data_IF_408736480784
#
_entry.id   IF_408736480784
#
_cell.length_a   1.000
_cell.length_b   1.000
_cell.length_c   1.000
_cell.angle_alpha   90.00
_cell.angle_beta   90.00
_cell.angle_gamma   90.00
#
_symmetry.space_group_name_H-M   'P 1'
#
loop_
_entity.id
_entity.type
_entity.pdbx_description
1 polymer ?
#
# COMPACT_ATOMS: atom_id res chain seq x y z
N UNK A 1 26.69 -5.97 17.21
CA UNK A 1 25.40 -5.97 16.97
C UNK A 1 24.70 -6.56 18.44
N UNK A 2 24.39 -5.60 19.50
CA UNK A 2 23.48 -5.75 20.63
C UNK A 2 22.31 -5.22 20.43
N UNK A 3 21.09 -6.31 19.88
CA UNK A 3 19.90 -5.87 20.18
C UNK A 3 19.94 -4.89 21.62
N UNK A 4 19.19 -3.73 21.51
CA UNK A 4 19.07 -3.32 22.83
C UNK A 4 17.90 -3.40 23.22
N UNK A 5 18.03 -3.97 24.35
CA UNK A 5 16.83 -4.71 25.42
C UNK A 5 15.71 -3.57 25.60
N UNK A 6 15.85 -2.31 25.32
CA UNK A 6 15.56 -1.61 25.14
C UNK A 6 14.46 -1.22 23.96
N UNK A 7 14.47 -1.43 23.07
CA UNK A 7 13.53 -1.30 21.61
C UNK A 7 12.55 -3.46 21.87
N UNK A 8 11.30 -3.26 22.46
CA UNK A 8 11.01 -4.72 21.80
C UNK A 8 10.45 -4.24 20.18
N UNK A 9 11.55 -4.48 19.54
CA UNK A 9 11.60 -4.36 17.83
C UNK A 9 10.72 -5.84 17.53
N UNK A 10 9.28 -5.27 17.57
CA UNK A 10 8.36 -6.00 16.86
C UNK A 10 8.89 -6.83 15.30
N UNK A 11 9.24 -7.82 16.00
CA UNK A 11 10.14 -8.41 14.78
C UNK A 11 9.60 -8.03 13.48
N UNK A 12 10.01 -7.26 12.47
CA UNK A 12 8.93 -7.62 11.38
C UNK A 12 8.32 -8.35 10.77
N UNK A 13 7.04 -8.35 10.53
CA UNK A 13 5.98 -8.94 10.25
C UNK A 13 5.07 -9.77 11.84
N UNK A 14 5.70 -9.28 13.05
CA UNK A 14 4.99 -9.81 14.12
C UNK A 14 3.56 -9.10 14.51
N UNK A 15 3.73 -8.66 14.04
CA UNK A 15 2.28 -7.86 14.16
C UNK A 15 1.13 -8.22 13.00
N UNK A 16 1.56 -8.97 12.25
CA UNK A 16 0.34 -9.78 11.21
C UNK A 16 -0.43 -10.87 11.35
N UNK A 17 0.80 -11.51 12.53
CA UNK A 17 0.19 -12.46 13.56
C UNK A 17 -1.11 -12.44 14.31
N UNK A 18 -1.33 -11.32 14.33
CA UNK A 18 -1.80 -10.47 15.38
C UNK A 18 -3.32 -9.96 14.11
N UNK A 19 -2.77 -9.66 13.39
CA UNK A 19 -3.52 -8.82 12.32
C UNK A 19 -3.78 -7.21 12.45
N UNK A 20 -2.59 -6.72 13.25
CA UNK A 20 -2.24 -5.14 13.31
C UNK A 20 -1.84 -4.95 12.52
N UNK A 21 -2.23 -3.87 11.89
CA UNK A 21 -2.09 -3.03 10.80
C UNK A 21 -0.93 -1.79 11.24
N UNK A 22 0.39 -1.98 10.63
CA UNK A 22 1.55 -1.34 11.27
C UNK A 22 2.15 -0.49 10.51
N UNK A 23 2.76 0.55 10.11
CA UNK A 23 3.34 1.47 8.83
C UNK A 23 4.55 0.95 9.11
N UNK A 24 5.11 0.41 10.27
CA UNK A 24 6.38 -0.67 9.89
C UNK A 24 6.38 -1.93 9.58
N UNK A 25 7.02 -1.96 8.41
CA UNK A 25 6.78 -3.37 7.23
C UNK A 25 7.94 -3.53 6.70
N UNK A 26 7.78 -4.78 6.49
CA UNK A 26 8.81 -5.69 5.39
C UNK A 26 7.99 -5.60 4.39
N UNK A 27 8.76 -4.81 2.92
CA UNK A 27 7.95 -5.22 1.55
C UNK A 27 9.38 -5.32 0.72
N UNK A 28 9.48 -6.64 0.55
CA UNK A 28 10.56 -6.85 -0.91
C UNK A 28 10.37 -6.20 -1.72
N UNK A 29 9.44 -5.54 -2.31
CA UNK A 29 9.58 -4.57 -3.73
C UNK A 29 9.14 -3.34 -3.33
N UNK A 30 10.61 -2.56 -2.86
CA UNK A 30 10.19 -1.22 -2.72
C UNK A 30 10.29 -0.62 -4.25
N UNK A 31 8.76 -0.19 -4.27
CA UNK A 31 8.67 0.89 -5.42
C UNK A 31 9.32 2.03 -5.63
N UNK A 32 9.67 3.18 -6.10
CA UNK A 32 10.64 4.39 -6.38
C UNK A 32 9.72 5.68 -5.56
N UNK A 33 8.61 5.00 -5.63
CA UNK A 33 7.11 6.19 -5.71
C UNK A 33 6.86 5.75 -3.85
N UNK A 34 6.97 4.89 -3.27
CA UNK A 34 7.29 4.44 -1.91
C UNK A 34 8.44 4.69 -1.39
N UNK A 35 9.76 4.58 -1.85
CA UNK A 35 11.28 5.17 -1.40
C UNK A 35 10.59 6.88 -1.30
N UNK A 36 10.45 7.36 -2.43
CA UNK A 36 10.06 8.80 -2.63
C UNK A 36 9.41 9.67 -1.26
N UNK A 37 8.54 9.02 -1.10
CA UNK A 37 7.04 9.26 0.28
C UNK A 37 8.16 8.80 1.44
N UNK A 38 8.56 7.81 1.27
CA UNK A 38 9.62 7.35 2.43
C UNK A 38 10.58 8.60 3.24
N UNK A 39 11.27 9.41 2.29
CA UNK A 39 12.19 10.32 2.00
C UNK A 39 11.31 11.68 2.75
N UNK A 40 10.48 11.70 1.89
CA UNK A 40 9.84 13.36 1.98
C UNK A 40 9.17 13.38 3.55
N UNK A 41 8.59 11.63 4.32
CA UNK A 41 8.03 12.26 5.66
C UNK A 41 9.19 12.25 6.67
N UNK A 42 10.43 12.09 6.01
CA UNK A 42 11.56 11.82 7.07
C UNK A 42 12.28 13.28 6.67
N UNK A 43 11.74 14.15 5.91
CA UNK A 43 12.32 15.78 5.40
C UNK A 43 13.61 15.56 4.72
N UNK A 44 13.84 14.56 4.06
CA UNK A 44 14.55 14.24 3.33
C UNK A 44 14.26 14.42 1.40
N UNK A 45 15.13 14.76 0.89
CA UNK A 45 15.07 14.86 -0.63
C UNK A 45 14.37 13.46 -1.03
N UNK A 46 13.28 13.38 -1.88
CA UNK A 46 12.76 12.85 -2.47
C UNK A 46 13.53 11.55 -3.14
N UNK A 47 14.43 12.15 -4.11
CA UNK A 47 15.31 10.99 -4.66
C UNK A 47 16.93 10.42 -3.79
N UNK A 48 16.88 10.56 -2.46
CA UNK A 48 18.12 10.06 -1.82
C UNK A 48 17.66 8.50 -1.65
N UNK A 49 19.03 8.14 -1.58
CA UNK A 49 18.99 6.45 -1.55
C UNK A 49 18.16 5.89 -0.53
N UNK A 50 16.71 5.19 -0.01
CA UNK A 50 16.27 4.56 0.90
C UNK A 50 16.87 4.06 2.05
N UNK A 51 18.06 3.61 1.28
CA UNK A 51 18.21 2.37 2.28
C UNK A 51 18.05 0.87 1.80
N UNK A 52 18.91 -0.15 2.36
CA UNK A 52 17.96 -1.92 2.22
C UNK A 52 16.22 -2.02 2.91
N UNK A 53 16.08 -1.72 4.24
CA UNK A 53 15.05 -1.50 5.06
C UNK A 53 14.34 0.09 4.93
N UNK A 54 13.14 0.21 4.67
CA UNK A 54 12.42 1.87 4.78
C UNK A 54 12.13 1.78 5.85
N UNK A 55 12.70 1.53 6.52
CA UNK A 55 12.12 2.63 7.94
C UNK A 55 11.84 4.30 8.30
N UNK A 56 10.57 4.24 9.17
CA UNK A 56 10.45 5.57 9.41
C UNK A 56 11.16 5.56 11.01
N UNK A 57 12.70 6.20 11.22
CA UNK A 57 13.28 5.82 11.94
C UNK A 57 13.23 7.47 12.92
N UNK A 58 12.60 8.37 12.77
CA UNK A 58 12.02 9.55 13.91
C UNK A 58 10.47 9.84 13.51
N UNK A 59 9.57 9.10 14.14
CA UNK A 59 8.15 9.12 13.86
C UNK A 59 8.02 10.57 14.47
N UNK A 60 8.30 10.71 15.55
CA UNK A 60 8.22 11.96 16.36
C UNK A 60 8.78 13.58 16.01
N UNK A 61 9.43 13.30 14.58
CA UNK A 61 10.04 14.10 14.01
C UNK A 61 9.10 14.44 12.26
N UNK A 62 8.71 13.05 12.20
CA UNK A 62 8.06 12.71 10.85
C UNK A 62 7.27 14.18 10.20
N UNK A 63 7.06 14.52 8.85
CA UNK A 63 6.19 14.72 8.39
C UNK A 63 4.86 14.65 8.48
N UNK A 64 3.86 15.73 9.60
CA UNK A 64 2.09 15.57 9.46
C UNK A 64 1.77 15.01 8.85
N UNK A 65 1.89 16.07 7.60
CA UNK A 65 0.81 15.40 6.40
C UNK A 65 1.05 13.69 5.89
N UNK A 66 2.48 13.22 5.69
CA UNK A 66 2.91 12.09 5.42
C UNK A 66 1.92 11.00 6.51
N UNK A 67 2.02 11.26 7.82
CA UNK A 67 1.26 10.63 8.90
C UNK A 67 0.08 10.52 8.91
N UNK A 68 -0.50 11.83 8.49
CA UNK A 68 -1.65 11.79 8.21
C UNK A 68 -2.58 10.92 7.14
N UNK A 69 -1.20 10.99 6.01
CA UNK A 69 -2.13 10.46 4.84
C UNK A 69 -1.67 8.76 4.76
N UNK A 70 -1.10 8.41 5.87
CA UNK A 70 -0.87 6.97 6.17
C UNK A 70 -2.06 6.31 6.71
N UNK A 71 -2.79 7.27 7.60
CA UNK A 71 -4.04 6.61 8.14
C UNK A 71 -3.29 6.62 9.68
N UNK A 72 -2.44 7.09 10.22
CA UNK A 72 -1.78 6.65 11.11
C UNK A 72 -2.77 6.90 12.41
N UNK A 73 -3.17 6.15 13.72
CA UNK A 73 -4.22 6.60 14.29
C UNK A 73 -3.65 6.52 16.24
N UNK A 74 -2.33 5.45 16.20
CA UNK A 74 -2.11 5.54 17.15
C UNK A 74 -0.24 5.87 17.21
N UNK A 75 0.36 6.28 18.37
CA UNK A 75 1.53 6.10 18.46
C UNK A 75 2.51 5.29 19.36
N UNK A 76 3.64 4.14 19.48
CA UNK A 76 3.91 3.73 20.55
C UNK A 76 4.95 3.67 20.82
N UNK A 77 5.48 4.66 21.83
CA UNK A 77 6.51 5.28 21.88
C UNK A 77 7.61 4.98 23.00
N UNK A 78 8.86 4.86 23.48
CA UNK A 78 9.68 4.91 25.15
C UNK A 78 9.70 6.80 25.48
N UNK A 79 9.85 7.11 25.23
CA UNK A 79 10.04 8.46 24.68
C UNK A 79 8.75 9.62 25.34
N UNK A 80 9.30 10.24 25.98
CA UNK A 80 7.69 11.45 25.66
C UNK A 80 7.76 12.37 24.32
N UNK A 81 6.56 12.56 23.83
CA UNK A 81 6.47 12.99 22.25
C UNK A 81 5.44 13.83 22.95
N UNK A 82 5.51 15.32 22.14
CA UNK A 82 4.81 16.10 22.37
C UNK A 82 3.24 16.57 21.22
N UNK A 83 2.69 17.28 21.25
CA UNK A 83 1.93 17.25 19.74
C UNK A 83 2.01 17.29 18.64
N UNK A 84 1.65 16.87 17.45
CA UNK A 84 0.52 16.30 17.54
C UNK A 84 -0.40 15.12 18.07
N UNK A 85 0.36 14.38 19.10
CA UNK A 85 0.03 13.07 19.41
C UNK A 85 -0.27 13.35 21.52
N UNK A 86 -1.32 13.28 21.61
CA UNK A 86 -2.21 13.37 22.65
C UNK A 86 -2.23 11.73 23.65
N UNK A 87 -1.36 11.87 24.61
CA UNK A 87 -1.13 10.77 25.90
C UNK A 87 -2.22 10.00 26.31
N UNK A 88 -2.28 8.58 25.81
CA UNK A 88 -3.46 7.94 26.11
C UNK A 88 -3.09 7.10 27.57
N UNK A 89 -2.31 6.41 27.38
CA UNK A 89 -2.00 5.00 28.30
C UNK A 89 -0.23 4.97 28.30
N UNK A 90 -0.03 4.67 29.74
CA UNK A 90 1.32 3.95 30.07
C UNK A 90 1.09 2.30 30.16
N UNK A 91 2.11 1.85 29.30
CA UNK A 91 1.69 -0.04 29.23
C UNK A 91 2.86 0.09 30.90
N UNK A 92 2.26 -1.50 31.00
CA UNK A 92 2.99 -2.09 32.45
C UNK A 92 4.57 -2.30 32.00
N UNK A 93 5.12 -2.40 30.58
CA UNK A 93 6.59 -2.27 30.42
C UNK A 93 7.35 -1.12 30.06
N UNK A 94 6.82 -0.12 30.44
CA UNK A 94 7.12 1.30 30.43
C UNK A 94 7.00 1.98 28.72
N UNK A 95 6.05 0.92 28.19
CA UNK A 95 5.69 2.30 26.49
C UNK A 95 4.65 3.19 26.76
N UNK A 96 4.75 3.97 26.29
CA UNK A 96 3.60 5.23 25.96
C UNK A 96 2.37 4.79 24.72
N UNK A 97 1.56 4.74 24.58
CA UNK A 97 0.34 5.34 23.59
C UNK A 97 -0.02 6.19 23.28
N UNK A 98 -0.08 6.81 22.77
CA UNK A 98 -0.69 7.80 22.46
C UNK A 98 -1.40 8.08 21.22
N UNK A 99 -2.21 8.92 20.89
CA UNK A 99 -3.54 8.80 20.33
C UNK A 99 -2.36 10.05 19.55
N UNK A 100 -3.56 9.64 17.70
CA UNK A 100 -3.11 10.78 16.79
C UNK A 100 -4.38 10.96 15.85
N UNK A 101 -4.73 12.39 16.53
CA UNK A 101 -6.09 12.21 16.01
C UNK A 101 -6.03 13.00 14.78
N UNK A 102 -5.45 13.16 13.56
CA UNK A 102 -5.12 13.44 12.31
C UNK A 102 -5.44 12.46 11.70
N UNK A 103 -5.55 11.24 11.66
CA UNK A 103 -5.53 10.44 10.77
C UNK A 103 -5.92 10.06 9.72
N UNK A 104 -6.19 10.41 8.03
CA UNK A 104 -7.03 10.40 7.03
C UNK A 104 -7.49 8.97 7.65
N UNK A 105 -8.82 8.28 6.76
CA UNK A 105 -9.46 7.13 6.18
C UNK A 105 -9.34 6.90 5.05
N UNK A 106 -8.93 5.78 4.97
CA UNK A 106 -8.17 4.93 3.47
C UNK A 106 -8.44 5.47 2.52
N UNK A 107 -9.75 5.94 2.53
CA UNK A 107 -10.08 6.62 1.25
C UNK A 107 -10.69 8.27 1.62
N UNK A 108 -10.29 9.02 0.57
CA UNK A 108 -10.33 10.45 1.20
C UNK A 108 -10.16 11.16 -0.36
N UNK A 109 -11.00 12.74 -0.24
CA UNK A 109 -10.86 13.66 -1.46
C UNK A 109 -9.80 14.44 -1.26
N UNK A 110 -9.02 14.95 -2.11
CA UNK A 110 -7.85 15.70 -2.13
C UNK A 110 -8.32 16.88 -3.35
N UNK A 111 -7.87 18.05 -3.01
CA UNK A 111 -7.45 19.03 -4.04
C UNK A 111 -6.02 19.43 -4.44
N UNK A 112 -5.63 19.64 -5.76
CA UNK A 112 -4.43 20.40 -5.64
C UNK A 112 -3.72 21.21 -5.42
N UNK A 113 -3.01 21.13 -4.46
CA UNK A 113 -1.94 22.28 -3.92
C UNK A 113 -0.91 22.71 -3.97
N UNK A 114 -0.34 24.09 -3.97
CA UNK A 114 0.80 24.38 -3.96
C UNK A 114 1.99 23.95 -2.89
N UNK A 115 2.50 23.03 -2.64
CA UNK A 115 2.84 22.21 -1.42
C UNK A 115 3.59 21.19 -1.83
N UNK A 116 4.83 20.73 -0.95
CA UNK A 116 5.66 19.53 -1.19
C UNK A 116 4.97 18.16 -1.51
N UNK A 117 3.71 18.07 -1.21
CA UNK A 117 2.59 17.02 -1.60
C UNK A 117 2.02 17.07 -2.80
N UNK A 118 1.82 18.56 -3.50
CA UNK A 118 1.19 18.43 -4.80
C UNK A 118 -0.29 18.68 -4.63
N UNK A 119 -0.66 17.98 -3.10
CA UNK A 119 -2.12 17.65 -3.06
C UNK A 119 -2.53 18.40 -1.46
N UNK A 120 -3.72 18.96 -1.27
CA UNK A 120 -4.84 18.98 -0.02
C UNK A 120 -5.63 18.10 0.64
N UNK A 121 -5.60 17.46 1.33
CA UNK A 121 -7.19 16.62 1.69
C UNK A 121 -8.03 17.86 1.79
N UNK A 122 -9.27 17.57 1.81
CA UNK A 122 -10.76 18.05 1.59
C UNK A 122 -11.41 17.46 3.00
N UNK A 123 -11.15 18.54 4.51
CA UNK A 123 -11.73 17.51 5.46
C UNK A 123 -12.97 17.42 5.71
N UNK A 124 -13.54 18.85 5.01
CA UNK A 124 -15.04 18.98 5.23
C UNK A 124 -15.64 17.74 4.46
N UNK A 125 -15.46 17.05 3.65
CA UNK A 125 -16.13 16.02 2.99
C UNK A 125 -15.68 14.37 3.24
N UNK A 126 -14.63 14.42 4.30
CA UNK A 126 -14.53 12.57 4.66
C UNK A 126 -15.51 12.06 5.26
N UNK A 127 -16.62 12.27 5.30
CA UNK A 127 -17.75 11.48 6.11
C UNK A 127 -18.71 11.23 4.58
N UNK A 128 -18.69 11.99 3.62
CA UNK A 128 -18.95 11.50 1.91
C UNK A 128 -18.55 10.92 1.33
N UNK A 129 -17.57 10.13 1.70
CA UNK A 129 -16.30 9.05 1.27
C UNK A 129 -16.78 7.81 1.75
N UNK A 130 -16.97 6.75 1.45
CA UNK A 130 -16.84 5.52 2.32
C UNK A 130 -16.50 3.93 0.81
N UNK A 131 -16.03 3.01 1.32
CA UNK A 131 -15.23 1.97 1.05
C UNK A 131 -16.93 0.92 0.93
N UNK A 132 -17.65 0.72 -0.23
CA UNK A 132 -18.48 -0.31 -0.03
C UNK A 132 -18.16 -1.70 -0.31
N UNK A 133 -17.16 -2.28 -1.00
CA UNK A 133 -16.75 -3.39 -1.34
C UNK A 133 -15.43 -3.15 -1.04
N UNK A 134 -14.42 -4.46 -0.15
CA UNK A 134 -13.31 -4.37 -0.28
C UNK A 134 -13.10 -5.39 0.27
N UNK A 135 -12.08 -6.30 -0.71
CA UNK A 135 -11.20 -7.45 -1.24
C UNK A 135 -9.59 -7.43 -1.25
N UNK A 136 -8.97 -8.44 -1.15
CA UNK A 136 -7.68 -8.50 -1.80
C UNK A 136 -7.35 -7.43 -2.78
N UNK A 137 -7.99 -7.58 -3.69
CA UNK A 137 -8.13 -7.52 -5.41
C UNK A 137 -8.94 -6.58 -6.10
N UNK A 138 -10.08 -5.76 -4.92
CA UNK A 138 -10.92 -5.60 -5.82
C UNK A 138 -11.55 -4.47 -4.70
N UNK A 139 -11.73 -2.99 -4.78
CA UNK A 139 -12.54 -2.12 -3.75
C UNK A 139 -13.21 -0.85 -4.45
N UNK A 140 -14.78 -1.03 -4.11
CA UNK A 140 -15.87 -0.37 -4.36
C UNK A 140 -15.82 0.63 -3.24
N UNK A 141 -15.59 1.90 -4.08
CA UNK A 141 -15.88 3.34 -3.20
C UNK A 141 -17.03 4.47 -3.42
N UNK A 142 -18.01 4.73 -2.46
CA UNK A 142 -19.10 5.79 -3.19
C UNK A 142 -18.40 6.81 -2.68
N UNK A 143 -18.44 7.97 -3.78
CA UNK A 143 -17.94 9.48 -2.55
C UNK A 143 -19.23 10.53 -3.27
N UNK A 144 -19.00 11.94 -2.62
CA UNK A 144 -19.79 12.66 -2.92
C UNK A 144 -19.00 13.68 -3.14
N UNK A 145 -18.68 14.87 -3.81
CA UNK A 145 -17.80 16.04 -3.83
C UNK A 145 -18.50 17.19 -4.40
N UNK A 146 -18.79 18.56 -3.82
CA UNK A 146 -19.17 19.53 -4.51
C UNK A 146 -17.81 20.39 -5.72
N UNK A 147 -16.89 19.42 -5.54
CA UNK A 147 -15.75 20.25 -6.52
C UNK A 147 -15.09 18.34 -7.48
N UNK A 148 -14.72 19.20 -8.66
CA UNK A 148 -13.89 18.11 -8.80
C UNK A 148 -12.40 18.00 -8.41
N UNK A 149 -11.76 16.58 -7.79
CA UNK A 149 -11.42 16.74 -6.51
C UNK A 149 -10.55 15.10 -7.33
N UNK A 150 -9.57 14.95 -6.50
CA UNK A 150 -8.62 13.44 -6.54
C UNK A 150 -9.45 12.67 -5.27
N UNK A 151 -9.95 11.32 -5.69
CA UNK A 151 -10.08 10.78 -5.10
C UNK A 151 -8.88 9.53 -4.48
N UNK A 152 -8.57 9.71 -3.41
CA UNK A 152 -7.08 9.01 -2.74
C UNK A 152 -7.52 8.11 -2.31
N UNK A 153 -7.11 6.63 -2.88
CA UNK A 153 -6.98 5.69 -1.89
C UNK A 153 -6.05 5.49 -1.89
N UNK A 154 -5.53 5.47 -0.01
CA UNK A 154 -4.25 5.25 0.46
C UNK A 154 -4.38 3.50 0.51
N UNK A 155 -3.25 3.62 -0.46
CA UNK A 155 -3.08 1.99 -0.38
C UNK A 155 -1.58 2.29 -1.65
N UNK A 156 -0.73 1.58 -1.51
CA UNK A 156 0.55 1.86 -2.23
C UNK A 156 0.13 1.71 -4.04
N UNK A 157 0.54 2.60 -5.05
CA UNK A 157 -0.09 2.29 -6.08
C UNK A 157 1.41 0.98 -6.67
N UNK A 158 0.98 0.46 -7.43
CA UNK A 158 1.49 -0.44 -8.03
C UNK A 158 1.09 -0.77 -9.58
N UNK A 159 2.30 -1.79 -10.40
CA UNK A 159 1.69 -1.77 -12.17
C UNK A 159 0.47 -3.12 -12.03
N UNK A 160 -0.26 -3.14 -12.39
CA UNK A 160 -2.11 -4.10 -12.65
C UNK A 160 -3.30 -3.76 -11.88
N UNK A 161 -2.60 -2.60 -11.63
CA UNK A 161 -4.15 -1.94 -10.43
C UNK A 161 -4.72 -0.69 -12.27
N UNK A 162 -6.29 -1.58 -12.12
CA UNK A 162 -7.39 -0.89 -13.12
C UNK A 162 -8.20 -0.11 -12.11
N UNK A 163 -8.17 1.38 -12.83
CA UNK A 163 -9.62 1.90 -12.47
C UNK A 163 -10.66 2.09 -13.18
N UNK A 164 -12.20 2.21 -12.91
CA UNK A 164 -13.06 2.90 -13.62
C UNK A 164 -13.73 3.83 -12.80
N UNK A 165 -14.33 4.88 -13.29
CA UNK A 165 -15.36 5.85 -12.55
C UNK A 165 -16.57 5.61 -13.21
N UNK A 166 -17.25 5.65 -12.36
CA UNK A 166 -19.08 5.22 -12.75
C UNK A 166 -19.41 4.29 -13.98
N UNK A 167 -18.18 3.01 -13.59
CA UNK A 167 -18.43 2.22 -15.17
C UNK A 167 -17.10 2.58 -16.27
N UNK A 168 -17.00 3.39 -16.33
CA UNK A 168 -16.03 3.87 -17.51
C UNK A 168 -14.53 3.95 -17.29
N UNK A 169 -13.36 3.22 -18.07
CA UNK A 169 -11.80 3.46 -17.36
C UNK A 169 -11.44 4.63 -16.94
N UNK A 170 -10.80 4.45 -16.34
CA UNK A 170 -9.98 5.73 -15.33
C UNK A 170 -8.48 5.89 -14.96
N UNK A 171 -7.94 6.80 -15.12
CA UNK A 171 -6.48 6.78 -14.99
C UNK A 171 -5.92 6.71 -13.46
N UNK A 172 -5.19 6.01 -13.05
CA UNK A 172 -5.04 5.79 -11.84
C UNK A 172 -3.30 6.55 -11.90
N UNK A 173 -3.30 7.93 -11.36
CA UNK A 173 -2.21 8.74 -11.07
C UNK A 173 -1.63 8.27 -9.64
N UNK A 174 -0.44 8.73 -9.66
CA UNK A 174 0.58 8.60 -7.86
C UNK A 174 -0.06 9.63 -6.99
N UNK A 175 -0.90 9.66 -6.05
CA UNK A 175 -1.25 10.67 -5.16
C UNK A 175 0.20 10.89 -4.01
N UNK A 176 0.20 12.02 -3.45
CA UNK A 176 1.08 12.21 -2.46
C UNK A 176 2.34 10.79 -2.49
N UNK A 177 2.84 10.95 -3.66
CA UNK A 177 4.05 10.21 -4.02
C UNK A 177 4.31 8.61 -4.16
N UNK A 178 3.19 8.35 -3.41
CA UNK A 178 3.12 6.48 -3.22
C UNK A 178 1.63 6.38 -3.49
N UNK A 179 0.54 6.83 -3.16
CA UNK A 179 -0.91 6.21 -3.33
C UNK A 179 -1.30 6.05 -4.62
N UNK A 180 -2.45 5.57 -4.54
CA UNK A 180 -3.56 5.62 -5.84
C UNK A 180 -4.51 6.64 -5.98
N UNK A 181 -4.59 7.58 -6.69
CA UNK A 181 -5.43 8.56 -7.40
C UNK A 181 -6.05 8.62 -8.47
N UNK A 182 -7.66 8.85 -8.24
CA UNK A 182 -7.99 9.17 -9.44
C UNK A 182 -9.11 10.40 -9.41
N UNK A 183 -9.14 10.84 -10.07
CA UNK A 183 -9.65 12.43 -10.35
C UNK A 183 -11.48 12.06 -10.99
N UNK A 184 -12.24 12.48 -9.83
CA UNK A 184 -13.81 12.18 -9.89
C UNK A 184 -14.47 13.78 -10.20
N UNK A 185 -15.29 14.05 -10.86
CA UNK A 185 -16.25 14.69 -10.97
C UNK A 185 -16.54 15.36 -9.57
N UNK A 186 -17.55 16.56 -9.56
CA UNK A 186 -18.06 16.93 -8.78
C UNK A 186 -19.42 16.58 -8.80
N UNK A 187 -20.19 16.32 -7.70
CA UNK A 187 -21.29 15.42 -7.60
C UNK A 187 -21.16 13.76 -6.83
N UNK A 188 -21.92 12.91 -7.21
CA UNK A 188 -21.57 11.25 -6.73
C UNK A 188 -21.54 10.81 -7.92
N UNK A 189 -20.48 9.97 -7.31
CA UNK A 189 -19.44 9.00 -7.98
C UNK A 189 -19.33 7.47 -7.63
N UNK A 190 -19.19 6.43 -7.99
CA UNK A 190 -18.68 5.10 -7.68
C UNK A 190 -17.13 5.32 -8.75
N UNK A 191 -15.89 4.94 -7.77
CA UNK A 191 -14.95 4.46 -8.45
C UNK A 191 -14.53 2.71 -7.76
N UNK A 192 -13.89 2.28 -8.71
CA UNK A 192 -13.88 0.55 -8.49
C UNK A 192 -12.69 0.64 -8.97
N UNK A 193 -11.44 -0.09 -7.97
CA UNK A 193 -10.11 -0.30 -8.44
C UNK A 193 -10.29 -1.81 -8.75
N UNK A 194 -9.51 -2.62 -9.35
CA UNK A 194 -9.08 -4.04 -9.77
C UNK A 194 -8.12 -4.15 -9.60
N UNK A 195 -7.57 -5.15 -9.24
CA UNK A 195 -5.89 -5.68 -9.39
C UNK A 195 -5.76 -7.03 -10.21
N UNK A 196 -5.48 -6.53 -11.63
CA UNK A 196 -5.13 -7.73 -12.58
C UNK A 196 -3.65 -7.58 -12.72
N UNK A 197 -2.89 -8.56 -12.34
CA UNK A 197 -1.68 -8.60 -12.52
C UNK A 197 -1.18 -8.50 -14.26
N UNK A 198 0.07 -7.82 -14.22
CA UNK A 198 0.05 -7.39 -15.63
C UNK A 198 0.30 -8.78 -17.03
N UNK A 199 0.98 -9.88 -16.00
CA UNK A 199 1.54 -10.93 -17.05
C UNK A 199 0.48 -12.01 -16.61
N UNK A 200 -0.39 -11.99 -16.07
CA UNK A 200 -1.48 -13.31 -15.42
C UNK A 200 -1.92 -13.88 -16.57
N UNK A 201 -1.90 -13.31 -17.50
CA UNK A 201 -2.37 -14.30 -19.26
C UNK A 201 -1.49 -15.01 -19.78
N UNK A 202 0.09 -14.33 -19.57
CA UNK A 202 1.02 -14.54 -20.21
C UNK A 202 1.45 -16.09 -19.60
N UNK A 203 1.47 -15.86 -18.01
CA UNK A 203 2.15 -17.31 -17.16
C UNK A 203 1.03 -18.31 -17.39
N UNK A 204 -0.16 -17.74 -17.30
CA UNK A 204 -1.19 -18.83 -17.76
C UNK A 204 -0.76 -19.86 -19.39
N UNK A 205 -0.90 -18.70 -20.08
CA UNK A 205 -0.30 -19.71 -21.42
C UNK A 205 0.56 -20.58 -21.57
N UNK A 206 1.87 -20.14 -20.82
CA UNK A 206 3.43 -20.40 -20.59
C UNK A 206 2.75 -21.89 -20.08
N UNK A 207 2.07 -22.05 -18.87
CA UNK A 207 2.09 -23.00 -18.18
C UNK A 207 0.90 -23.96 -18.81
N UNK A 208 -0.06 -23.68 -19.90
CA UNK A 208 -0.73 -24.68 -20.80
C UNK A 208 0.27 -25.15 -21.63
N UNK A 209 0.77 -24.50 -22.50
CA UNK A 209 1.99 -24.63 -23.38
C UNK A 209 2.51 -26.08 -23.00
N UNK A 210 3.33 -25.73 -21.62
CA UNK A 210 4.27 -26.69 -20.69
C UNK A 210 3.24 -27.90 -20.32
N UNK A 211 2.25 -28.18 -19.83
CA UNK A 211 0.87 -28.91 -19.62
C UNK A 211 0.81 -29.57 -20.91
N UNK A 212 0.43 -29.15 -22.14
CA UNK A 212 0.27 -29.88 -23.09
C UNK A 212 1.46 -30.59 -24.34
N UNK A 213 2.81 -30.09 -23.36
CA UNK A 213 3.73 -30.39 -24.24
C UNK A 213 4.46 -31.85 -23.10
N UNK A 214 4.45 -31.73 -21.73
CA UNK A 214 4.60 -33.14 -20.45
C UNK A 214 3.54 -33.74 -21.14
N UNK A 215 2.37 -33.79 -21.78
CA UNK A 215 1.10 -34.60 -21.52
C UNK A 215 1.87 -35.60 -22.93
N UNK A 216 2.16 -34.90 -24.29
CA UNK A 216 2.02 -35.26 -25.35
C UNK A 216 3.63 -36.03 -25.30
N UNK A 217 4.77 -35.88 -24.64
CA UNK A 217 6.22 -36.29 -23.95
C UNK A 217 5.48 -37.87 -23.22
N UNK A 218 4.50 -37.91 -22.45
CA UNK A 218 3.66 -39.28 -21.70
C UNK A 218 3.00 -39.62 -22.36
N UNK A 219 2.88 -39.62 -23.81
CA UNK A 219 1.83 -40.43 -24.65
C UNK A 219 2.28 -40.87 -26.07
N UNK A 220 3.93 -40.35 -25.95
CA UNK A 220 4.56 -40.60 -27.41
C UNK A 220 5.46 -41.74 -26.31
N UNK A 221 5.39 -43.28 -26.72
CA UNK A 221 5.47 -44.57 -26.46
C UNK A 221 7.43 -44.29 -26.76
N UNK A 222 8.42 -44.86 -26.43
CA UNK A 222 9.59 -45.02 -26.18
C UNK A 222 9.54 -45.90 -27.79
N UNK A 223 10.70 -45.76 -28.88
CA UNK A 223 10.80 -46.53 -30.25
C UNK A 223 11.27 -47.88 -29.00
N UNK A 224 10.07 -48.81 -29.56
CA UNK A 224 10.48 -49.96 -28.74
C UNK A 224 12.10 -50.76 -29.26
N UNK A 225 13.19 -51.04 -28.50
CA UNK A 225 13.96 -51.80 -28.44
C UNK A 225 14.42 -53.15 -29.37
N UNK A 226 14.26 -53.21 -30.42
CA UNK A 226 14.33 -54.17 -31.50
C UNK A 226 15.40 -55.23 -30.32
N UNK A 227 15.11 -56.09 -29.39
CA UNK A 227 16.29 -57.18 -29.28
C UNK A 227 16.64 -57.77 -30.49
N UNK A 228 17.85 -57.64 -30.45
CA UNK A 228 18.72 -58.89 -31.08
C UNK A 228 18.24 -60.16 -30.99
N UNK A 229 18.05 -61.13 -31.80
CA UNK A 229 17.74 -62.34 -32.05
C UNK A 229 19.11 -63.22 -31.08
N UNK A 230 19.06 -63.70 -30.29
CA UNK A 230 20.18 -64.45 -30.04
C UNK A 230 20.33 -65.77 -30.28
N UNK A 231 21.45 -65.45 -31.29
CA UNK A 231 21.76 -67.02 -31.74
C UNK A 231 22.51 -68.17 -31.08
#
# INVERSE_FOLDING_TARGET
WGMREREPELYPNGPLYYRDRVVRGYNPTILLHYSQFINVIQGRDPDTFPGGLLFLNDIPNADTMGLRVLGVKHLVEWNQVGAPFVPEKKLPNGLLLYRFDQGLPRVFRAREANNDWGLEPIEGEMDKTRIVESDCNHIVVETESEEASWLVFNDCWFPGWEATLDGEPADIAVAFHAFQGVRAPAGKSQVVWRFRPTLWNLYLGVALVAAILSTALLVIKPPREESEPAD
#
